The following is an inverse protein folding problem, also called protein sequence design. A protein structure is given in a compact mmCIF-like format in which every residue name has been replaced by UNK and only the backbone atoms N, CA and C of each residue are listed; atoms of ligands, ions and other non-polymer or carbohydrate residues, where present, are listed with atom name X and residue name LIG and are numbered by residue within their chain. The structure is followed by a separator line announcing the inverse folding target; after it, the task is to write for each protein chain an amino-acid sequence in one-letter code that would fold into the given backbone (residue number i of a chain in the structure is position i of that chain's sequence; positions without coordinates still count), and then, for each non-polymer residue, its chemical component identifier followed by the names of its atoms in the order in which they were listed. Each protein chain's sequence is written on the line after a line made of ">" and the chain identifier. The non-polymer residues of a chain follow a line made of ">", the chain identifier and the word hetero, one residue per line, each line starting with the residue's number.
data_IF_422690534367
#
_entry.id   IF_422690534367
#
_cell.length_a   1.000
_cell.length_b   1.000
_cell.length_c   1.000
_cell.angle_alpha   90.00
_cell.angle_beta   90.00
_cell.angle_gamma   90.00
#
_symmetry.space_group_name_H-M   'P 1'
#
loop_
_entity.id
_entity.type
_entity.pdbx_description
1 polymer ?
#
# COMPACT_ATOMS: atom_id res chain seq x y z
N UNK A 1 -44.27 -1.87 55.07
CA UNK A 1 -45.62 -2.03 53.58
C UNK A 1 -46.35 -0.54 53.61
N UNK A 2 -46.26 -0.34 52.59
CA UNK A 2 -46.94 1.41 52.01
C UNK A 2 -45.98 2.35 51.92
N UNK A 3 -45.45 2.74 51.01
CA UNK A 3 -45.36 3.39 49.73
C UNK A 3 -46.17 4.97 50.19
N UNK A 4 -45.63 5.81 49.48
CA UNK A 4 -45.38 7.65 48.92
C UNK A 4 -43.90 8.44 48.61
N UNK A 5 -43.31 8.08 47.68
CA UNK A 5 -43.38 8.77 46.44
C UNK A 5 -43.27 10.48 46.83
N UNK A 6 -42.29 10.72 46.71
CA UNK A 6 -41.88 12.43 46.30
C UNK A 6 -40.54 12.16 45.36
N UNK A 7 -41.33 13.20 44.63
CA UNK A 7 -40.27 13.10 42.88
C UNK A 7 -39.12 14.16 43.26
N UNK A 8 -38.23 13.39 42.94
CA UNK A 8 -36.93 14.03 42.83
C UNK A 8 -36.52 14.32 41.05
N UNK A 9 -36.22 15.62 41.02
CA UNK A 9 -35.81 16.40 40.17
C UNK A 9 -34.54 15.70 39.32
N UNK A 10 -34.90 14.49 38.02
CA UNK A 10 -34.01 14.39 37.16
C UNK A 10 -34.40 15.10 35.75
N UNK A 11 -33.31 15.78 35.53
CA UNK A 11 -33.03 16.95 34.79
C UNK A 11 -32.73 15.81 32.71
N UNK A 12 -33.61 15.53 31.87
CA UNK A 12 -33.25 14.82 31.29
C UNK A 12 -31.96 15.35 30.23
N UNK A 13 -30.60 15.08 30.92
CA UNK A 13 -29.84 14.82 29.78
C UNK A 13 -29.55 14.08 28.64
N UNK A 14 -29.42 14.54 27.38
CA UNK A 14 -29.55 13.66 25.92
C UNK A 14 -27.99 13.36 26.47
N UNK A 15 -27.52 12.23 26.30
CA UNK A 15 -26.40 12.22 25.76
C UNK A 15 -26.09 12.04 24.73
N UNK A 16 -25.60 13.69 24.70
CA UNK A 16 -24.52 13.88 23.01
C UNK A 16 -24.23 12.38 22.92
N UNK A 17 -24.46 12.38 21.14
CA UNK A 17 -23.80 10.86 20.40
C UNK A 17 -22.31 11.66 19.97
N UNK A 18 -21.23 11.75 21.18
CA UNK A 18 -19.75 11.27 20.78
C UNK A 18 -19.36 10.34 20.28
N UNK A 19 -18.84 10.40 19.26
CA UNK A 19 -18.79 9.04 18.52
C UNK A 19 -17.08 9.13 18.89
N UNK A 20 -16.91 7.90 19.66
CA UNK A 20 -15.34 8.14 20.29
C UNK A 20 -14.67 7.08 18.75
N UNK A 21 -14.51 7.34 17.87
CA UNK A 21 -13.53 6.96 16.63
C UNK A 21 -13.62 8.21 15.92
N UNK A 22 -13.25 9.28 15.79
CA UNK A 22 -11.90 10.20 15.34
C UNK A 22 -10.54 9.07 15.79
N UNK A 23 -10.16 7.80 15.32
CA UNK A 23 -8.89 6.92 15.44
C UNK A 23 -8.36 8.11 13.77
N UNK A 24 -7.83 9.14 13.97
CA UNK A 24 -6.92 10.21 13.28
C UNK A 24 -5.76 9.35 13.63
N UNK A 25 -5.25 8.47 13.39
CA UNK A 25 -4.06 7.84 13.29
C UNK A 25 -3.72 9.18 12.27
N UNK A 26 -2.93 9.85 12.79
CA UNK A 26 -2.00 10.76 11.74
C UNK A 26 -0.62 9.37 11.18
N UNK A 27 -1.09 9.37 10.25
CA UNK A 27 -0.18 8.79 9.31
C UNK A 27 1.42 9.11 8.99
N UNK A 28 2.02 8.95 10.26
CA UNK A 28 3.17 9.62 10.21
C UNK A 28 4.31 9.54 8.65
N UNK A 29 4.39 10.48 8.07
CA UNK A 29 5.20 10.54 7.12
C UNK A 29 6.08 9.41 6.87
N UNK A 30 6.25 8.89 5.51
CA UNK A 30 7.16 7.60 5.83
C UNK A 30 8.57 8.13 6.07
N UNK A 31 8.98 7.28 6.53
CA UNK A 31 10.51 7.24 7.37
C UNK A 31 11.64 7.18 5.76
N UNK A 32 12.37 8.13 5.54
CA UNK A 32 13.32 7.95 4.29
C UNK A 32 13.39 6.94 3.75
N UNK A 33 12.86 6.80 3.11
CA UNK A 33 13.14 5.09 2.23
C UNK A 33 15.28 5.00 1.69
N UNK A 34 15.57 4.23 2.21
CA UNK A 34 17.03 3.87 1.75
C UNK A 34 16.73 3.46 0.45
N UNK A 35 17.60 4.30 -0.57
CA UNK A 35 17.23 4.13 -2.02
C UNK A 35 18.48 3.47 -2.51
N UNK A 36 18.51 2.61 -3.65
CA UNK A 36 19.28 1.89 -3.96
C UNK A 36 19.96 2.76 -5.12
N UNK A 37 21.59 3.04 -5.11
CA UNK A 37 22.14 4.34 -6.70
C UNK A 37 22.10 2.83 -7.59
N UNK A 38 21.72 3.80 -8.69
CA UNK A 38 21.32 3.44 -9.66
C UNK A 38 22.34 4.06 -10.83
N UNK A 39 23.19 3.06 -11.64
CA UNK A 39 24.14 3.56 -12.21
C UNK A 39 23.41 4.53 -13.34
N UNK A 40 24.41 5.68 -14.02
CA UNK A 40 23.85 6.46 -15.34
C UNK A 40 24.89 5.87 -16.18
N UNK A 41 24.55 5.18 -17.57
CA UNK A 41 25.36 5.38 -18.70
C UNK A 41 25.23 6.49 -19.50
N UNK A 42 25.91 6.78 -20.69
CA UNK A 42 26.22 7.45 -21.11
C UNK A 42 25.50 7.07 -22.95
N UNK A 43 24.36 6.48 -23.15
CA UNK A 43 23.81 5.91 -23.72
C UNK A 43 22.93 7.58 -24.40
N UNK A 44 23.14 7.85 -25.64
CA UNK A 44 22.61 9.36 -26.02
C UNK A 44 21.78 9.15 -27.77
N UNK A 45 20.44 9.16 -27.85
CA UNK A 45 19.98 9.01 -29.33
C UNK A 45 20.09 10.21 -29.93
N UNK A 46 20.08 10.37 -31.14
CA UNK A 46 19.89 11.54 -32.10
C UNK A 46 18.27 11.40 -32.93
N UNK A 47 17.28 12.09 -32.37
CA UNK A 47 15.82 11.85 -33.05
C UNK A 47 15.95 13.60 -34.16
N UNK A 48 16.08 13.55 -35.36
CA UNK A 48 15.82 14.66 -36.17
C UNK A 48 17.05 15.78 -35.65
N UNK A 49 18.01 15.31 -35.50
CA UNK A 49 19.20 16.55 -34.97
C UNK A 49 19.14 16.97 -33.80
N UNK A 50 18.18 15.93 -33.04
CA UNK A 50 18.21 16.67 -31.00
C UNK A 50 18.64 15.18 -31.03
N UNK A 51 19.53 15.35 -29.86
CA UNK A 51 20.06 14.51 -28.92
C UNK A 51 19.68 14.53 -27.60
N UNK A 52 19.09 13.12 -27.32
CA UNK A 52 17.93 12.87 -26.21
C UNK A 52 19.37 11.50 -25.66
N UNK A 53 19.74 11.77 -24.27
CA UNK A 53 20.07 11.22 -23.25
C UNK A 53 19.13 10.14 -22.87
N UNK A 54 19.82 8.72 -22.56
CA UNK A 54 19.16 7.88 -22.16
C UNK A 54 20.05 7.19 -20.91
N UNK A 55 20.53 7.69 -19.65
CA UNK A 55 21.41 6.86 -18.87
C UNK A 55 20.97 5.61 -18.55
N UNK A 56 19.71 5.38 -18.70
CA UNK A 56 18.76 4.17 -18.17
C UNK A 56 19.68 2.64 -19.43
N UNK A 57 19.66 3.40 -20.44
CA UNK A 57 19.87 2.48 -21.54
C UNK A 57 20.22 0.80 -21.07
N UNK A 58 20.93 0.69 -20.15
CA UNK A 58 21.42 -1.06 -19.51
C UNK A 58 19.94 -1.69 -19.22
N UNK A 59 19.19 -0.73 -18.38
CA UNK A 59 17.99 -1.31 -17.95
C UNK A 59 17.37 -2.05 -18.93
N UNK A 60 17.54 -2.03 -20.20
CA UNK A 60 16.82 -2.47 -21.20
C UNK A 60 16.97 -3.47 -21.66
N UNK A 61 18.28 -4.41 -21.04
CA UNK A 61 18.69 -5.75 -21.86
C UNK A 61 17.85 -6.54 -20.06
N UNK A 62 16.81 -7.13 -20.22
CA UNK A 62 16.49 -8.34 -19.20
C UNK A 62 16.60 -9.34 -19.34
N UNK A 63 18.20 -9.68 -20.09
CA UNK A 63 18.74 -10.81 -19.64
C UNK A 63 20.40 -10.87 -19.11
N UNK A 64 20.62 -9.29 -18.77
CA UNK A 64 21.64 -8.92 -18.02
C UNK A 64 21.86 -9.53 -16.76
N UNK A 65 22.50 -9.52 -16.33
CA UNK A 65 23.08 -9.99 -14.58
C UNK A 65 23.20 -8.51 -14.17
N UNK A 66 23.41 -7.65 -15.06
CA UNK A 66 23.24 -6.18 -14.00
C UNK A 66 22.18 -5.84 -13.78
N UNK A 67 20.76 -5.76 -14.88
CA UNK A 67 19.35 -5.90 -14.37
C UNK A 67 19.10 -6.62 -13.68
N UNK A 68 19.05 -8.08 -13.46
CA UNK A 68 18.56 -9.08 -12.73
C UNK A 68 19.51 -8.45 -11.01
N UNK A 69 20.34 -8.12 -11.11
CA UNK A 69 21.33 -7.44 -9.22
C UNK A 69 20.22 -6.35 -9.24
N UNK A 70 20.12 -5.53 -9.79
CA UNK A 70 19.38 -3.95 -9.34
C UNK A 70 17.86 -4.50 -9.39
N UNK A 71 17.33 -5.22 -10.38
CA UNK A 71 15.80 -5.70 -9.59
C UNK A 71 15.93 -6.35 -8.11
N UNK A 72 16.79 -7.59 -8.35
CA UNK A 72 17.04 -8.12 -6.56
C UNK A 72 17.28 -6.65 -5.62
N UNK A 73 17.78 -6.05 -5.41
CA UNK A 73 18.02 -4.50 -4.97
C UNK A 73 17.08 -3.75 -4.89
N UNK A 74 16.03 -3.52 -5.86
CA UNK A 74 14.59 -2.67 -6.05
C UNK A 74 13.72 -3.12 -4.84
N UNK A 75 13.89 -5.08 -5.10
CA UNK A 75 12.49 -5.90 -4.48
C UNK A 75 13.06 -5.92 -3.30
N UNK A 76 14.42 -5.27 -2.46
CA UNK A 76 14.53 -5.80 -1.21
C UNK A 76 14.25 -4.61 -0.57
N UNK A 77 14.56 -3.38 -0.98
CA UNK A 77 14.08 -1.85 -0.33
C UNK A 77 12.34 -1.88 -0.14
N UNK A 78 11.89 -2.28 -1.38
CA UNK A 78 10.39 -2.38 -1.65
C UNK A 78 9.55 -3.56 -0.40
N UNK A 79 10.53 -4.87 -0.37
CA UNK A 79 9.76 -5.28 0.33
C UNK A 79 9.82 -5.32 2.08
N UNK A 80 11.21 -4.33 1.92
CA UNK A 80 11.81 -4.18 3.69
C UNK A 80 10.73 -2.83 3.59
N UNK A 81 10.88 -1.51 2.89
CA UNK A 81 9.57 -0.44 2.98
C UNK A 81 7.99 -1.75 3.54
N UNK A 82 7.60 -1.95 2.77
CA UNK A 82 6.22 -3.03 2.92
C UNK A 82 5.63 -3.84 4.00
N UNK A 83 7.82 -4.17 4.63
CA UNK A 83 7.32 -5.26 6.12
C UNK A 83 7.39 -4.54 7.51
N UNK A 84 7.17 -3.31 7.25
CA UNK A 84 6.86 -2.13 8.42
C UNK A 84 5.54 -1.44 8.18
N UNK A 85 4.91 -2.33 7.31
CA UNK A 85 3.14 -2.02 6.93
C UNK A 85 2.37 -3.08 8.40
N UNK A 86 1.73 -2.62 9.24
CA UNK A 86 1.48 -3.91 10.59
C UNK A 86 0.31 -4.63 9.91
N UNK A 87 -0.54 -3.71 8.66
CA UNK A 87 -1.91 -4.63 8.72
C UNK A 87 -1.69 -5.06 6.96
N UNK A 88 -0.60 -5.62 6.43
CA UNK A 88 -0.04 -6.49 5.65
C UNK A 88 -0.57 -7.76 5.34
N UNK A 89 -0.46 -8.01 6.80
CA UNK A 89 -0.35 -9.58 6.74
C UNK A 89 -2.16 -10.02 6.90
N UNK A 90 -2.84 -9.27 7.46
CA UNK A 90 -4.49 -9.15 7.26
C UNK A 90 -5.07 -8.79 6.32
N UNK A 91 -4.85 -8.07 5.83
CA UNK A 91 -5.02 -7.98 4.37
C UNK A 91 -4.87 -8.69 3.28
N UNK A 92 -3.76 -8.96 3.49
CA UNK A 92 -3.25 -10.66 2.37
C UNK A 92 -4.48 -11.78 2.64
N UNK A 93 -4.45 -11.82 4.04
CA UNK A 93 -5.12 -13.23 4.55
C UNK A 93 -6.83 -12.68 4.26
N UNK A 94 -7.63 -11.45 4.60
CA UNK A 94 -9.13 -10.94 4.06
C UNK A 94 -9.17 -11.05 2.63
N UNK A 95 -8.11 -10.90 1.43
CA UNK A 95 -7.91 -11.37 0.37
C UNK A 95 -7.68 -12.44 -0.31
N UNK A 96 -7.39 -12.88 0.29
CA UNK A 96 -6.78 -14.79 0.02
C UNK A 96 -8.35 -15.21 0.37
N UNK A 97 -9.05 -15.12 1.48
CA UNK A 97 -10.56 -15.51 1.64
C UNK A 97 -11.53 -15.33 0.93
N UNK A 98 -11.36 -13.88 0.59
CA UNK A 98 -12.39 -13.33 -0.31
C UNK A 98 -12.95 -13.60 -1.61
N UNK A 99 -11.39 -14.45 -2.32
CA UNK A 99 -11.31 -14.48 -3.80
C UNK A 99 -11.60 -16.48 -3.63
N UNK A 100 -11.38 -16.71 -2.89
CA UNK A 100 -11.45 -18.26 -1.93
C UNK A 100 -13.08 -18.78 -2.59
N UNK A 101 -13.57 -18.73 -3.74
CA UNK A 101 -14.72 -19.44 -4.03
C UNK A 101 -15.00 -19.51 -5.65
N UNK A 102 -15.86 -20.92 -5.45
CA UNK A 102 -16.15 -21.34 -7.53
C UNK A 102 -16.54 -20.37 -8.18
N UNK A 103 -15.65 -20.52 -9.28
CA UNK A 103 -15.72 -19.48 -10.55
C UNK A 103 -15.81 -20.58 -11.98
N UNK A 104 -17.09 -19.92 -12.47
CA UNK A 104 -17.49 -21.07 -13.75
C UNK A 104 -16.83 -19.95 -15.02
N UNK A 105 -16.40 -20.26 -16.02
CA UNK A 105 -16.27 -19.50 -17.43
C UNK A 105 -17.00 -20.12 -18.40
N UNK A 106 -17.53 -18.60 -19.45
CA UNK A 106 -18.40 -19.14 -20.30
C UNK A 106 -18.33 -20.46 -21.19
N UNK A 107 -19.35 -20.79 -21.48
CA UNK A 107 -18.86 -22.27 -21.97
C UNK A 107 -18.27 -21.42 -23.57
N UNK A 108 -17.30 -22.41 -24.26
CA UNK A 108 -17.13 -22.60 -25.90
C UNK A 108 -17.00 -23.93 -26.29
N UNK A 109 -17.38 -23.84 -27.61
CA UNK A 109 -17.10 -25.03 -28.91
C UNK A 109 -15.96 -24.53 -29.50
N UNK A 110 -15.10 -25.54 -29.39
CA UNK A 110 -13.73 -25.26 -30.51
C UNK A 110 -14.74 -26.03 -31.94
#
# INVERSE_FOLDING_TARGET
>A
MKKTALILLTILTLPGCGDPSSNDQKVSSPTAVDTIDTRRGDHVDTYFGVEVADPYRWLEDDLSDETAAWIGDQNSVTRDYLADIAIRDDVKETVARLINFEREGAPFVA
#
